data_IF_279888412489
#
_entry.id   IF_279888412489
#
_cell.length_a   1.000
_cell.length_b   1.000
_cell.length_c   1.000
_cell.angle_alpha   90.00
_cell.angle_beta   90.00
_cell.angle_gamma   90.00
#
_symmetry.space_group_name_H-M   'P 1'
#
loop_
_entity.id
_entity.type
_entity.pdbx_description
1 polymer ?
#
# COMPACT_ATOMS: atom_id res chain seq x y z
N UNK A 1 -21.54 -4.36 3.37
CA UNK A 1 -20.49 -3.85 3.48
C UNK A 1 -19.20 -3.39 2.05
N UNK A 2 -19.00 -2.34 1.92
CA UNK A 2 -17.98 -2.51 0.97
C UNK A 2 -16.51 -2.53 0.75
N UNK A 3 -15.99 -2.50 -0.32
CA UNK A 3 -14.41 -3.15 -0.09
C UNK A 3 -13.25 -1.93 0.41
N UNK A 4 -12.73 -2.69 1.17
CA UNK A 4 -12.04 -1.36 2.12
C UNK A 4 -10.42 -1.88 2.42
N UNK A 5 -9.76 -1.72 1.76
CA UNK A 5 -8.02 -1.87 2.15
C UNK A 5 -7.10 -1.50 1.60
N UNK A 6 -6.18 -1.26 2.22
CA UNK A 6 -5.05 -0.64 2.08
C UNK A 6 -3.71 -1.41 1.58
N UNK A 7 -3.05 -1.58 0.22
CA UNK A 7 -2.24 -2.30 0.51
C UNK A 7 -0.98 -1.81 -0.32
N UNK A 8 0.64 -2.14 0.26
CA UNK A 8 1.47 -2.25 -0.31
C UNK A 8 1.90 -2.60 -1.29
N UNK A 9 1.92 -2.62 -2.79
CA UNK A 9 2.13 -3.59 -3.72
C UNK A 9 3.71 -3.17 -4.72
N UNK A 10 4.87 -4.47 -4.59
CA UNK A 10 6.21 -4.27 -4.74
C UNK A 10 6.34 -4.88 -6.19
N UNK A 11 6.95 -4.42 -7.14
CA UNK A 11 7.11 -4.93 -8.15
C UNK A 11 8.06 -6.67 -8.52
N UNK A 12 8.68 -7.14 -7.22
CA UNK A 12 9.22 -8.41 -7.29
C UNK A 12 8.46 -9.33 -5.68
N UNK A 13 8.96 -9.95 -6.38
CA UNK A 13 8.96 -11.24 -5.42
C UNK A 13 9.59 -10.97 -4.47
N UNK A 14 9.14 -11.28 -2.87
CA UNK A 14 9.43 -11.16 -1.54
C UNK A 14 8.49 -12.00 -0.73
N UNK A 15 9.43 -12.79 -0.31
CA UNK A 15 9.19 -13.56 1.03
C UNK A 15 9.48 -12.69 1.83
N UNK A 16 8.35 -12.30 3.16
CA UNK A 16 8.31 -11.65 4.40
C UNK A 16 8.10 -12.51 5.51
N UNK A 17 8.00 -13.82 5.17
CA UNK A 17 7.74 -14.69 6.39
C UNK A 17 6.71 -15.12 6.76
N UNK A 18 6.19 -16.09 7.57
CA UNK A 18 4.80 -16.35 7.96
C UNK A 18 3.83 -15.04 8.83
N UNK A 19 4.27 -14.47 9.23
CA UNK A 19 4.22 -13.17 10.26
C UNK A 19 3.61 -11.98 9.80
N UNK A 20 4.13 -12.03 8.08
CA UNK A 20 3.13 -10.93 7.20
C UNK A 20 1.81 -11.56 6.52
N UNK A 21 1.53 -10.72 5.93
CA UNK A 21 0.67 -11.45 5.38
C UNK A 21 0.68 -10.70 4.20
N UNK A 22 1.03 -11.59 3.11
CA UNK A 22 1.23 -11.42 1.56
C UNK A 22 1.37 -12.77 0.51
N UNK A 23 0.96 -11.72 -0.68
CA UNK A 23 0.28 -12.61 -1.66
C UNK A 23 1.59 -12.26 -2.85
N UNK A 24 2.33 -13.59 -3.24
CA UNK A 24 2.75 -13.13 -4.73
C UNK A 24 1.54 -13.54 -6.16
N UNK A 25 1.33 -12.61 -6.48
CA UNK A 25 0.59 -12.77 -7.66
C UNK A 25 1.43 -12.01 -8.72
N UNK A 26 0.85 -13.17 -9.94
CA UNK A 26 1.95 -12.77 -11.26
C UNK A 26 3.86 -12.63 -10.57
N UNK A 27 4.56 -11.06 -11.07
CA UNK A 27 5.60 -10.81 -11.00
C UNK A 27 6.00 -9.38 -9.59
N UNK A 28 4.47 -9.74 -8.75
CA UNK A 28 4.36 -8.61 -7.82
C UNK A 28 4.32 -9.66 -5.84
N UNK A 29 4.31 -8.88 -5.32
CA UNK A 29 4.23 -8.48 -3.85
C UNK A 29 3.49 -7.88 -3.62
N UNK A 30 2.31 -8.51 -3.46
CA UNK A 30 1.00 -7.43 -2.49
C UNK A 30 0.83 -7.92 -0.99
N UNK A 31 1.35 -6.51 0.24
CA UNK A 31 1.42 -6.65 1.29
C UNK A 31 -0.03 -5.35 1.91
N UNK A 32 -1.34 -6.36 2.08
CA UNK A 32 -2.59 -6.01 2.70
C UNK A 32 -2.13 -5.11 4.10
N UNK A 33 -2.59 -4.20 4.81
CA UNK A 33 -2.73 -3.49 6.23
C UNK A 33 -4.21 -3.03 6.55
N UNK A 34 -4.11 -3.67 7.94
CA UNK A 34 -5.39 -3.20 8.11
C UNK A 34 -4.89 -2.03 8.52
N UNK A 35 -6.02 -1.28 7.92
CA UNK A 35 -5.86 0.80 8.02
C UNK A 35 -6.49 1.12 6.63
N UNK A 36 -7.29 2.35 7.40
CA UNK A 36 -7.69 3.40 6.82
C UNK A 36 -7.10 4.11 5.45
N UNK A 37 -7.33 5.26 4.55
CA UNK A 37 -6.65 5.89 3.95
C UNK A 37 -4.99 6.29 4.47
N UNK A 38 -4.08 5.70 4.52
CA UNK A 38 -2.92 6.43 4.58
C UNK A 38 -2.47 7.94 4.72
N UNK A 39 -2.62 8.56 5.75
CA UNK A 39 -2.06 9.66 5.33
C UNK A 39 -0.40 10.47 5.14
N UNK A 40 -0.19 10.30 3.97
CA UNK A 40 1.31 10.70 3.67
C UNK A 40 1.62 12.34 4.08
N UNK A 41 1.35 12.87 5.32
CA UNK A 41 1.43 14.31 5.71
C UNK A 41 3.00 14.51 5.15
N UNK A 42 2.87 15.99 4.25
CA UNK A 42 3.84 16.80 3.67
C UNK A 42 4.89 15.95 2.94
N UNK A 43 4.43 14.50 2.28
CA UNK A 43 5.26 13.49 1.16
C UNK A 43 5.54 14.16 0.28
N UNK A 44 4.56 15.59 -0.29
CA UNK A 44 4.83 16.45 -1.50
C UNK A 44 6.08 17.49 -1.47
N UNK A 45 6.72 17.48 -0.33
CA UNK A 45 8.16 18.30 -0.07
C UNK A 45 9.34 17.55 -0.50
N UNK A 46 9.13 15.85 -0.17
CA UNK A 46 9.70 14.88 -0.55
C UNK A 46 9.92 14.50 -1.82
N UNK A 47 11.64 14.57 -2.64
CA UNK A 47 11.35 14.18 -4.05
C UNK A 47 12.12 12.32 -3.80
N UNK A 48 12.71 11.66 -2.56
CA UNK A 48 13.25 10.73 -2.24
C UNK A 48 12.25 10.08 -1.26
N UNK A 49 11.84 8.71 -1.47
CA UNK A 49 10.80 8.07 -0.20
C UNK A 49 12.21 8.03 1.27
N UNK A 50 13.22 8.05 1.17
CA UNK A 50 14.56 7.79 1.96
C UNK A 50 14.53 9.05 2.26
N UNK A 51 14.19 10.28 1.85
CA UNK A 51 14.02 11.57 2.66
C UNK A 51 12.97 11.88 3.61
N UNK A 52 12.08 11.14 3.19
CA UNK A 52 10.47 10.85 3.82
C UNK A 52 10.69 10.47 4.92
N UNK A 53 11.35 9.37 4.75
CA UNK A 53 11.26 7.85 5.77
C UNK A 53 11.96 8.34 7.35
N UNK A 54 13.36 9.32 6.84
CA UNK A 54 14.21 10.26 7.92
C UNK A 54 13.83 11.25 8.23
N UNK A 55 12.64 12.08 8.04
CA UNK A 55 11.36 13.17 8.21
C UNK A 55 11.05 12.32 9.45
N UNK A 56 10.19 11.00 8.81
CA UNK A 56 9.14 10.36 9.76
C UNK A 56 9.80 9.57 11.12
N UNK A 57 11.30 9.36 11.06
CA UNK A 57 11.85 8.32 12.07
C UNK A 57 12.08 9.37 12.86
N UNK A 58 12.11 10.99 12.53
CA UNK A 58 12.02 11.89 13.19
C UNK A 58 11.40 12.38 13.93
N UNK A 59 10.04 12.14 13.74
CA UNK A 59 8.99 12.61 14.61
C UNK A 59 8.15 11.23 15.66
N UNK A 60 8.59 9.89 14.90
CA UNK A 60 8.26 8.70 15.79
C UNK A 60 9.29 7.66 16.11
N UNK A 61 8.88 6.87 17.17
CA UNK A 61 10.02 5.57 16.73
C UNK A 61 9.59 4.57 16.26
N UNK A 62 10.51 4.18 15.25
CA UNK A 62 10.18 3.43 13.89
C UNK A 62 10.02 2.38 14.54
N UNK A 63 11.02 1.72 15.71
CA UNK A 63 11.10 0.27 16.63
C UNK A 63 9.91 0.25 16.91
N UNK A 64 8.94 0.61 17.76
CA UNK A 64 7.57 0.46 17.76
C UNK A 64 7.14 -0.25 17.22
N UNK A 65 6.71 0.11 15.92
CA UNK A 65 5.69 -0.07 14.99
C UNK A 65 6.41 -1.22 14.01
N UNK A 66 6.25 -2.54 14.66
CA UNK A 66 6.51 -3.89 13.96
C UNK A 66 4.84 -4.26 13.18
N UNK A 67 5.47 -4.59 11.99
CA UNK A 67 3.77 -5.04 11.75
C UNK A 67 3.29 -6.40 12.55
N UNK A 68 2.09 -6.12 12.82
CA UNK A 68 1.17 -6.83 13.72
C UNK A 68 0.08 -7.66 13.18
N UNK A 69 -0.09 -8.53 12.64
CA UNK A 69 -1.14 -9.29 12.20
C UNK A 69 -2.69 -8.83 12.92
N UNK A 70 -2.66 -8.76 14.10
CA UNK A 70 -3.81 -8.96 15.48
C UNK A 70 -4.26 -7.47 15.66
N UNK A 71 -3.44 -6.15 15.45
CA UNK A 71 -3.52 -4.65 15.40
C UNK A 71 -3.93 -4.20 14.13
N UNK A 72 -4.78 -2.65 14.58
CA UNK A 72 -4.77 -1.70 13.42
C UNK A 72 -3.27 -1.03 12.93
N UNK A 73 -3.13 -1.58 11.43
CA UNK A 73 -1.66 -0.69 11.58
C UNK A 73 -1.66 0.83 11.51
N UNK A 74 -0.66 1.76 10.90
CA UNK A 74 -0.38 2.83 10.57
C UNK A 74 0.27 3.14 9.26
N UNK A 75 0.70 4.24 8.63
CA UNK A 75 1.31 4.31 7.70
C UNK A 75 3.18 4.36 8.11
N UNK A 76 3.62 4.71 9.56
CA UNK A 76 4.92 3.69 9.58
C UNK A 76 5.27 2.46 9.34
N UNK A 77 4.19 1.39 9.70
CA UNK A 77 4.37 0.23 9.52
C UNK A 77 4.64 -0.08 7.94
N UNK A 78 3.94 0.61 7.32
CA UNK A 78 4.31 0.41 5.81
C UNK A 78 5.64 1.20 5.55
N UNK A 79 6.09 2.47 5.99
CA UNK A 79 7.51 3.09 5.90
C UNK A 79 8.66 2.38 6.24
N UNK A 80 8.09 1.48 7.36
CA UNK A 80 9.47 0.20 8.18
C UNK A 80 9.94 -0.67 7.35
N UNK A 81 8.78 -1.44 6.51
CA UNK A 81 8.93 -2.45 5.63
C UNK A 81 10.00 -1.93 4.34
N UNK A 82 9.44 -0.61 4.16
CA UNK A 82 10.07 0.07 3.12
C UNK A 82 11.57 0.42 3.30
N UNK A 83 11.70 0.16 4.55
CA UNK A 83 13.17 0.93 4.92
C UNK A 83 13.95 -0.09 4.88
N UNK A 84 12.72 -1.58 5.64
CA UNK A 84 13.69 -2.92 6.39
C UNK A 84 14.04 -3.87 5.24
N UNK A 85 13.44 -3.63 3.92
CA UNK A 85 13.51 -3.87 2.88
C UNK A 85 14.25 -3.41 1.53
N UNK A 86 14.81 -2.70 1.99
CA UNK A 86 15.20 -1.31 0.72
C UNK A 86 14.53 -1.41 -0.23
N UNK A 87 13.26 -1.65 -0.05
CA UNK A 87 12.28 -1.33 -1.05
C UNK A 87 12.24 0.06 -2.23
N UNK A 88 12.53 0.09 -3.36
CA UNK A 88 12.59 1.13 -4.20
C UNK A 88 11.82 1.38 -5.06
N UNK A 89 11.03 0.69 -5.57
CA UNK A 89 10.38 0.17 -6.46
C UNK A 89 8.72 -0.17 -5.92
N UNK A 90 7.78 0.66 -5.28
CA UNK A 90 6.20 0.31 -4.71
C UNK A 90 5.50 1.43 -5.35
N UNK A 91 3.84 0.79 -5.23
CA UNK A 91 2.93 2.00 -5.10
C UNK A 91 2.30 1.56 -3.45
N UNK A 92 1.88 2.57 -2.89
CA UNK A 92 1.02 2.40 -2.03
C UNK A 92 -0.61 2.65 -1.97
N UNK A 93 -1.80 1.76 -2.48
CA UNK A 93 -2.78 2.30 -2.85
C UNK A 93 -3.71 1.71 -1.77
N UNK A 94 -4.63 2.78 -1.41
CA UNK A 94 -5.55 2.56 -0.54
C UNK A 94 -7.11 2.85 -1.38
N UNK A 95 -7.89 1.73 -1.43
CA UNK A 95 -9.43 1.64 -1.70
C UNK A 95 -10.67 1.63 -0.34
N UNK A 96 -11.43 2.37 -0.67
CA UNK A 96 -12.53 1.98 0.14
C UNK A 96 -13.89 2.98 -0.75
N UNK A 97 -14.86 1.65 -0.98
CA UNK A 97 -16.59 1.63 -1.07
C UNK A 97 -17.67 1.81 0.05
N UNK A 98 -18.20 2.25 -0.34
CA UNK A 98 -19.68 2.46 0.57
C UNK A 98 -20.91 2.18 -0.95
N UNK A 99 -21.80 1.46 -0.21
CA UNK A 99 -23.26 1.45 -1.46
C UNK A 99 -22.62 1.34 -2.77
N UNK A 100 -21.78 0.92 -3.53
CA UNK A 100 -21.20 1.07 -4.55
C UNK A 100 -20.38 2.44 -5.27
N UNK A 101 -20.37 3.23 -4.31
CA UNK A 101 -19.62 4.48 -4.08
C UNK A 101 -18.81 4.34 -3.45
N UNK A 102 -17.15 5.31 -4.20
CA UNK A 102 -15.97 5.48 -3.64
C UNK A 102 -16.14 6.42 -2.56
N UNK A 103 -15.66 6.02 -1.75
CA UNK A 103 -15.50 7.02 -0.05
C UNK A 103 -14.26 7.70 0.45
N UNK A 104 -13.24 6.76 -0.09
CA UNK A 104 -11.81 7.08 0.27
C UNK A 104 -11.15 6.34 -0.97
N UNK A 105 -9.87 7.19 -1.10
CA UNK A 105 -8.42 6.28 -2.22
C UNK A 105 -7.72 7.41 -1.66
N UNK A 106 -6.43 6.60 -1.63
CA UNK A 106 -4.77 6.90 -1.26
C UNK A 106 -3.70 6.21 -2.63
N UNK A 107 -3.19 7.12 -2.79
CA UNK A 107 -2.36 6.73 -4.21
C UNK A 107 -0.89 7.30 -4.21
N UNK A 108 0.17 6.48 -3.84
CA UNK A 108 1.50 6.67 -3.92
C UNK A 108 2.00 5.52 -4.81
N UNK A 109 3.39 6.15 -6.28
CA UNK A 109 4.20 5.33 -6.48
C UNK A 109 5.58 6.34 -6.05
N UNK A 110 6.49 5.36 -6.25
CA UNK A 110 7.89 5.03 -5.99
C UNK A 110 8.35 4.46 -7.38
N UNK A 111 9.50 4.67 -7.56
CA UNK A 111 10.22 4.30 -9.00
C UNK A 111 11.68 4.95 -8.37
N UNK A 112 12.52 3.66 -8.71
CA UNK A 112 14.00 4.34 -8.15
C UNK A 112 14.43 5.30 -7.12
N UNK A 113 13.62 5.26 -5.83
CA UNK A 113 13.82 5.50 -5.03
C UNK A 113 12.61 7.33 -4.77
N UNK A 114 12.51 7.20 -6.52
CA UNK A 114 11.73 8.86 -6.53
C UNK A 114 10.25 8.62 -6.13
N UNK A 115 9.56 9.73 -5.27
CA UNK A 115 8.45 9.75 -5.34
C UNK A 115 7.57 10.47 -6.57
N UNK A 116 7.08 9.21 -7.12
CA UNK A 116 6.75 10.60 -8.32
C UNK A 116 4.89 11.22 -7.81
N UNK A 117 4.99 12.41 -8.43
CA UNK A 117 4.46 13.50 -8.08
C UNK A 117 2.87 13.54 -8.89
N UNK A 118 2.78 13.22 -9.36
CA UNK A 118 1.87 13.60 -10.93
C UNK A 118 0.79 12.97 -10.30
N UNK A 119 0.67 11.50 -10.06
CA UNK A 119 -0.11 10.19 -9.46
C UNK A 119 -0.84 10.46 -7.97
N UNK A 120 0.30 11.58 -7.19
CA UNK A 120 0.06 11.57 -5.73
C UNK A 120 -1.32 11.91 -5.47
N UNK A 121 -1.87 11.06 -4.46
CA UNK A 121 -3.31 11.59 -3.89
C UNK A 121 -2.75 11.01 -2.14
N UNK A 122 -2.50 12.19 -1.34
CA UNK A 122 -2.07 12.15 -0.31
C UNK A 122 -3.38 12.46 0.93
N UNK A 123 -4.85 13.23 0.48
CA UNK A 123 -6.06 12.73 1.58
C UNK A 123 -6.74 13.05 0.92
N UNK A 124 -8.25 13.10 1.15
CA UNK A 124 -9.39 12.57 1.21
C UNK A 124 -10.16 14.01 0.15
N UNK A 125 -9.93 15.48 0.64
CA UNK A 125 -10.10 15.82 -0.25
C UNK A 125 -9.88 16.27 -1.91
N UNK A 126 -7.95 15.71 -1.98
CA UNK A 126 -7.60 15.85 -3.77
C UNK A 126 -8.89 14.21 -4.17
N UNK A 127 -9.20 13.41 -3.91
CA UNK A 127 -10.36 12.68 -4.46
C UNK A 127 -10.98 13.23 -5.61
N UNK A 128 -11.45 14.55 -5.64
CA UNK A 128 -12.57 15.49 -6.54
C UNK A 128 -12.13 16.11 -7.36
N UNK A 129 -10.91 15.94 -8.12
CA UNK A 129 -10.12 16.66 -9.08
C UNK A 129 -9.18 15.29 -9.92
N UNK A 130 -9.67 14.72 -10.82
CA UNK A 130 -9.26 14.31 -12.09
C UNK A 130 -7.97 13.36 -12.33
N UNK A 131 -7.29 12.83 -10.97
CA UNK A 131 -5.74 12.16 -11.23
C UNK A 131 -6.01 10.74 -11.78
N UNK A 132 -7.31 10.39 -12.03
CA UNK A 132 -7.57 8.79 -12.41
C UNK A 132 -6.59 8.23 -13.40
N UNK A 133 -6.55 9.19 -14.92
CA UNK A 133 -5.94 8.65 -15.79
C UNK A 133 -4.28 8.85 -15.37
N UNK A 134 -3.71 9.62 -14.36
CA UNK A 134 -2.36 9.74 -14.35
C UNK A 134 -2.00 8.40 -13.42
N UNK A 135 -3.12 8.11 -12.54
CA UNK A 135 -2.47 6.46 -12.06
C UNK A 135 -2.80 5.55 -12.13
N UNK A 136 -3.66 5.31 -13.41
CA UNK A 136 -3.85 4.61 -14.64
C UNK A 136 -2.52 4.68 -15.17
N UNK A 137 -2.08 5.61 -15.80
CA UNK A 137 -0.94 5.49 -16.51
C UNK A 137 0.26 5.30 -15.50
N UNK A 138 0.47 5.66 -14.20
CA UNK A 138 1.55 5.04 -13.43
C UNK A 138 1.61 3.88 -12.82
N UNK A 139 0.26 3.36 -12.67
CA UNK A 139 -0.12 1.77 -12.38
C UNK A 139 0.65 0.93 -14.10
N UNK A 140 0.19 1.35 -14.81
CA UNK A 140 0.87 0.59 -16.38
C UNK A 140 2.39 0.99 -16.61
N UNK A 141 2.88 2.25 -15.76
CA UNK A 141 4.20 2.30 -16.18
C UNK A 141 4.76 1.27 -15.14
N UNK A 142 4.58 1.34 -14.26
CA UNK A 142 4.78 0.09 -13.00
C UNK A 142 4.84 -1.48 -13.36
N UNK A 143 4.07 -1.32 -14.45
CA UNK A 143 3.66 -2.79 -14.98
C UNK A 143 2.85 -3.93 -14.67
N UNK A 144 2.15 -3.27 -13.95
CA UNK A 144 0.87 -3.54 -12.82
C UNK A 144 -0.33 -3.10 -14.21
N UNK A 145 -1.07 -3.99 -15.07
CA UNK A 145 -1.65 -4.26 -16.29
C UNK A 145 -2.80 -4.87 -15.94
N UNK A 146 -3.56 -5.30 -14.36
CA UNK A 146 -4.48 -6.00 -14.03
C UNK A 146 -5.04 -4.98 -13.12
N UNK A 147 -6.33 -5.18 -12.65
CA UNK A 147 -7.26 -4.65 -11.75
C UNK A 147 -7.13 -5.92 -10.83
N UNK A 148 -6.27 -5.28 -9.74
CA UNK A 148 -5.90 -6.12 -8.06
C UNK A 148 -7.06 -6.06 -7.48
N UNK A 149 -7.64 -5.45 -7.27
CA UNK A 149 -9.14 -5.24 -6.55
C UNK A 149 -10.04 -5.63 -7.13
N UNK A 150 -9.82 -6.30 -8.27
CA UNK A 150 -10.90 -7.38 -8.94
C UNK A 150 -10.81 -8.13 -8.24
N UNK A 151 -9.58 -9.02 -7.72
CA UNK A 151 -9.08 -10.40 -6.64
C UNK A 151 -9.93 -10.11 -4.99
N UNK A 152 -11.28 -10.51 -5.44
CA UNK A 152 -12.18 -10.07 -4.26
C UNK A 152 -11.87 -10.53 -3.16
N UNK A 153 -11.93 -12.24 -4.00
CA UNK A 153 -11.36 -13.29 -2.90
C UNK A 153 -10.12 -13.10 -1.72
N UNK A 154 -9.16 -12.03 -2.44
CA UNK A 154 -8.05 -11.68 -1.65
C UNK A 154 -7.94 -10.34 -0.81
N UNK A 155 -8.39 -9.36 -1.48
CA UNK A 155 -8.30 -7.84 -1.81
C UNK A 155 -9.21 -7.41 -0.92
N UNK A 156 -10.64 -8.02 -0.57
CA UNK A 156 -11.94 -7.04 -0.41
C UNK A 156 -11.62 -6.23 0.79
N UNK A 157 -10.85 -6.79 1.75
CA UNK A 157 -10.53 -6.01 3.21
C UNK A 157 -9.49 -6.89 3.74
N UNK A 158 -8.81 -5.95 4.97
CA UNK A 158 -7.38 -6.43 5.82
C UNK A 158 -8.01 -7.76 6.21
N UNK A 159 -8.99 -8.24 7.29
CA UNK A 159 -9.71 -9.43 7.50
C UNK A 159 -9.43 -10.57 6.21
N UNK A 160 -10.20 -10.35 5.19
CA UNK A 160 -10.47 -11.17 4.08
C UNK A 160 -9.18 -11.93 3.57
N UNK A 161 -8.28 -10.69 2.97
CA UNK A 161 -6.83 -11.63 3.11
C UNK A 161 -6.04 -12.11 4.30
N UNK A 162 -5.82 -11.47 5.59
CA UNK A 162 -5.78 -12.43 6.33
C UNK A 162 -6.06 -13.88 6.98
N UNK A 163 -7.45 -13.83 6.51
CA UNK A 163 -8.18 -15.50 6.46
C UNK A 163 -7.78 -16.22 5.17
N UNK A 164 -7.31 -15.63 3.55
CA UNK A 164 -6.93 -16.52 2.83
C UNK A 164 -5.36 -16.57 2.80
N UNK A 165 -4.48 -15.85 2.96
CA UNK A 165 -3.33 -16.00 3.58
C UNK A 165 -3.25 -17.31 4.65
N UNK A 166 -3.54 -17.31 5.71
CA UNK A 166 -3.86 -17.97 6.87
C UNK A 166 -4.24 -19.58 6.12
N UNK A 167 -5.16 -19.82 5.10
CA UNK A 167 -5.52 -20.74 4.72
C UNK A 167 -4.23 -21.42 3.34
N UNK A 168 -4.10 -20.28 2.91
CA UNK A 168 -2.84 -20.54 1.94
C UNK A 168 -1.49 -21.69 2.96
N UNK A 169 -1.24 -20.68 4.07
CA UNK A 169 -0.36 -21.40 4.92
C UNK A 169 -0.85 -22.34 5.58
N UNK A 170 -1.86 -23.07 6.01
CA UNK A 170 -2.29 -23.91 6.45
C UNK A 170 -1.99 -25.31 5.36
N UNK A 171 -2.03 -24.87 4.04
CA UNK A 171 -1.68 -26.55 3.39
C UNK A 171 -0.48 -26.19 2.41
N UNK A 172 0.86 -25.47 3.10
CA UNK A 172 2.44 -25.85 2.58
C UNK A 172 2.83 -26.30 3.69
#
# INVERSE_FOLDING_TARGET
MGQDITCLIINKKLDLGKEVVHFEVNDFTFVPFNMSCPRFEGIENFDQVSDYIRHLESEDDFESYPYDRDNDHCEVDIFKMIRDHQLENFIIEHSSEWADMPVDYCFMQVLDGRIIKNPLVNNENQFTGNNFENIKEAKKNFGLNFDWLAMYDLFHSYPVSDRAYTLIQAKK
#
